data_IF_604175652018
#
_entry.id   IF_604175652018
#
_cell.length_a   1.000
_cell.length_b   1.000
_cell.length_c   1.000
_cell.angle_alpha   90.00
_cell.angle_beta   90.00
_cell.angle_gamma   90.00
#
_symmetry.space_group_name_H-M   'P 1'
#
loop_
_entity.id
_entity.type
_entity.pdbx_description
1 polymer ?
#
# COMPACT_ATOMS: atom_id res chain seq x y z
N UNK A 1 2.07 -15.73 -38.88
CA UNK A 1 1.27 -16.82 -37.69
C UNK A 1 1.30 -15.65 -36.74
N UNK A 2 0.81 -14.87 -36.52
CA UNK A 2 0.65 -14.12 -35.53
C UNK A 2 0.42 -14.71 -34.11
N UNK A 3 1.48 -14.29 -33.20
CA UNK A 3 0.93 -15.30 -31.71
C UNK A 3 0.24 -13.92 -30.90
N UNK A 4 -1.34 -13.93 -30.67
CA UNK A 4 -1.86 -13.32 -29.70
C UNK A 4 -1.63 -13.49 -28.41
N UNK A 5 -0.59 -12.68 -27.80
CA UNK A 5 -0.48 -12.65 -26.64
C UNK A 5 -1.93 -11.58 -25.79
N UNK A 6 -2.82 -11.73 -26.14
CA UNK A 6 -3.85 -11.45 -24.83
C UNK A 6 -3.78 -11.50 -23.44
N UNK A 7 -2.79 -10.70 -23.24
CA UNK A 7 -2.64 -11.12 -21.90
C UNK A 7 -3.71 -10.71 -20.79
N UNK A 8 -4.70 -11.39 -20.88
CA UNK A 8 -6.01 -10.87 -19.92
C UNK A 8 -6.33 -11.00 -18.75
N UNK A 9 -5.08 -11.52 -17.74
CA UNK A 9 -5.32 -11.22 -16.27
C UNK A 9 -4.98 -9.97 -16.15
N UNK A 10 -5.31 -8.76 -16.23
CA UNK A 10 -5.66 -7.69 -16.09
C UNK A 10 -6.60 -7.29 -14.22
N UNK A 11 -6.43 -7.85 -13.14
CA UNK A 11 -6.77 -7.35 -11.80
C UNK A 11 -8.20 -7.09 -11.82
N UNK A 12 -9.20 -8.30 -11.47
CA UNK A 12 -10.60 -7.73 -11.22
C UNK A 12 -10.14 -7.53 -9.87
N UNK A 13 -9.03 -7.23 -8.77
CA UNK A 13 -9.44 -7.19 -7.66
C UNK A 13 -9.97 -5.57 -7.22
N UNK A 14 -11.14 -6.95 -6.75
CA UNK A 14 -12.62 -5.46 -5.97
C UNK A 14 -11.95 -4.66 -4.58
N UNK A 15 -11.41 -3.26 -4.93
CA UNK A 15 -11.14 -2.56 -3.46
C UNK A 15 -11.88 -2.93 -2.32
N UNK A 16 -11.48 -2.77 -1.30
CA UNK A 16 -12.13 -3.35 -0.15
C UNK A 16 -12.82 -2.35 0.47
N UNK A 17 -14.71 -2.42 0.50
CA UNK A 17 -15.09 -1.70 1.24
C UNK A 17 -15.74 -0.44 0.84
N UNK A 18 -15.62 -0.79 -0.74
CA UNK A 18 -15.69 0.46 -1.88
C UNK A 18 -17.50 1.08 -1.85
N UNK A 19 -18.06 0.25 -1.21
CA UNK A 19 -19.26 0.62 -0.82
C UNK A 19 -19.69 1.59 0.28
N UNK A 20 -19.13 0.90 1.46
CA UNK A 20 -19.07 1.79 2.50
C UNK A 20 -18.41 2.85 2.72
N UNK A 21 -16.96 3.38 1.97
CA UNK A 21 -16.27 4.45 1.29
C UNK A 21 -17.44 5.60 0.62
N UNK A 22 -18.15 4.99 -0.39
CA UNK A 22 -19.10 5.71 -1.02
C UNK A 22 -20.28 6.73 0.07
N UNK A 23 -20.68 5.16 0.42
CA UNK A 23 -21.62 5.73 1.51
C UNK A 23 -21.27 6.79 2.67
N UNK A 24 -20.47 6.47 3.27
CA UNK A 24 -19.23 7.10 4.11
C UNK A 24 -19.27 8.77 4.13
N UNK A 25 -19.02 8.80 2.59
CA UNK A 25 -18.59 10.03 1.92
C UNK A 25 -20.19 10.80 1.47
N UNK A 26 -20.97 10.00 1.35
CA UNK A 26 -22.57 10.72 0.82
C UNK A 26 -23.37 11.14 2.13
N UNK A 27 -22.86 10.89 3.58
CA UNK A 27 -23.27 11.17 4.60
C UNK A 27 -22.85 12.07 5.17
N UNK A 28 -21.70 12.53 4.78
CA UNK A 28 -20.70 13.65 5.35
C UNK A 28 -20.98 14.88 4.22
N UNK A 29 -21.93 16.18 3.97
CA UNK A 29 -21.64 17.07 3.39
C UNK A 29 -20.72 17.59 2.75
N UNK A 30 -19.97 16.40 2.06
CA UNK A 30 -18.47 17.45 1.40
C UNK A 30 -18.70 18.59 0.51
N UNK A 31 -18.49 19.61 1.50
CA UNK A 31 -18.41 21.48 1.39
C UNK A 31 -18.69 21.15 -0.04
N UNK A 32 -20.10 22.23 -0.22
CA UNK A 32 -20.88 22.91 -0.86
C UNK A 32 -19.44 23.86 -1.82
N UNK A 33 -18.31 24.12 -1.78
CA UNK A 33 -17.30 24.84 -2.48
C UNK A 33 -16.82 24.58 -3.58
N UNK A 34 -16.97 24.51 -4.91
CA UNK A 34 -16.71 24.23 -5.93
C UNK A 34 -15.81 23.64 -6.28
N UNK A 35 -14.88 23.08 -5.78
CA UNK A 35 -13.55 21.68 -6.03
C UNK A 35 -13.50 21.10 -4.87
N UNK A 36 -14.26 19.85 -5.19
CA UNK A 36 -13.51 18.78 -4.01
C UNK A 36 -12.44 18.53 -3.98
N UNK A 37 -11.92 17.90 -2.90
CA UNK A 37 -10.03 17.65 -3.55
C UNK A 37 -9.83 16.19 -2.23
N UNK A 38 -9.42 15.31 -2.47
CA UNK A 38 -8.96 14.24 -1.89
C UNK A 38 -7.63 13.71 -1.85
N UNK A 39 -7.25 13.13 -0.74
CA UNK A 39 -6.05 12.13 -0.71
C UNK A 39 -6.18 10.99 -0.23
N UNK A 40 -5.68 10.42 -1.29
CA UNK A 40 -5.72 8.57 -1.10
C UNK A 40 -4.06 7.87 -0.98
N UNK A 41 -3.99 8.24 0.20
CA UNK A 41 -2.63 7.87 1.11
C UNK A 41 -2.36 6.56 0.64
N UNK A 42 -2.58 5.54 0.07
CA UNK A 42 -2.61 4.45 -0.55
C UNK A 42 -3.23 4.12 -1.68
N UNK A 43 -3.05 4.89 -2.78
CA UNK A 43 -3.57 4.22 -3.60
C UNK A 43 -2.87 3.09 -4.90
N UNK A 44 -2.28 2.36 -4.12
CA UNK A 44 -2.19 1.32 -4.99
C UNK A 44 -2.32 1.12 -6.21
N UNK A 45 -3.20 0.06 -6.64
CA UNK A 45 -3.97 -0.15 -8.20
C UNK A 45 -4.86 1.05 -8.39
N UNK A 46 -5.09 2.09 -8.00
CA UNK A 46 -5.89 3.49 -8.03
C UNK A 46 -7.66 2.55 -8.13
N UNK A 47 -7.93 1.54 -7.30
CA UNK A 47 -9.06 1.12 -7.19
C UNK A 47 -10.44 2.58 -6.60
N UNK A 48 -9.80 2.63 -5.31
CA UNK A 48 -11.22 3.82 -4.73
C UNK A 48 -10.59 4.89 -5.92
N UNK A 49 -9.39 5.40 -6.07
CA UNK A 49 -9.55 6.42 -6.62
C UNK A 49 -10.41 6.47 -7.59
N UNK A 50 -10.16 5.76 -8.36
CA UNK A 50 -11.36 4.93 -9.71
C UNK A 50 -12.70 5.26 -9.91
N UNK A 51 -13.31 4.60 -8.57
CA UNK A 51 -14.69 4.57 -8.01
C UNK A 51 -15.04 6.37 -7.71
N UNK A 52 -14.61 6.65 -7.08
CA UNK A 52 -14.72 8.26 -6.64
C UNK A 52 -14.55 9.12 -7.88
N UNK A 53 -13.46 9.35 -8.32
CA UNK A 53 -13.33 9.80 -9.87
C UNK A 53 -14.58 9.85 -10.40
N UNK A 54 -14.54 8.54 -10.79
CA UNK A 54 -16.13 8.11 -11.88
C UNK A 54 -17.30 8.39 -11.33
N UNK A 55 -17.64 8.86 -9.81
CA UNK A 55 -19.00 8.86 -9.66
C UNK A 55 -18.63 10.80 -8.88
N UNK A 56 -17.90 11.23 -8.77
CA UNK A 56 -18.41 12.76 -8.43
C UNK A 56 -16.90 13.18 -9.58
N UNK A 57 -17.64 14.08 -10.55
CA UNK A 57 -16.93 14.82 -11.49
C UNK A 57 -16.10 16.16 -11.38
N UNK A 58 -16.10 16.63 -9.98
CA UNK A 58 -15.54 17.75 -9.49
C UNK A 58 -14.69 17.48 -8.80
N UNK A 59 -14.21 16.30 -8.70
CA UNK A 59 -13.24 15.69 -7.60
C UNK A 59 -12.10 15.77 -8.29
N UNK A 60 -11.27 16.35 -6.74
CA UNK A 60 -9.50 15.97 -7.72
C UNK A 60 -9.35 15.15 -6.83
N UNK A 61 -8.19 14.06 -6.73
CA UNK A 61 -7.49 13.44 -5.81
C UNK A 61 -5.99 13.30 -6.28
N UNK A 62 -5.47 13.42 -4.78
CA UNK A 62 -3.94 13.47 -4.92
C UNK A 62 -3.37 11.91 -3.91
N UNK A 63 -3.23 11.13 -5.50
CA UNK A 63 -2.81 9.20 -4.95
C UNK A 63 -1.63 9.64 -4.36
N UNK A 64 -0.95 8.94 -3.20
CA UNK A 64 0.15 8.84 -2.78
C UNK A 64 0.60 6.84 -2.66
N UNK A 65 1.50 6.54 -3.22
CA UNK A 65 2.30 5.34 -3.14
C UNK A 65 3.72 5.56 -3.12
N UNK A 66 4.43 4.68 -2.58
CA UNK A 66 6.15 4.33 -2.57
C UNK A 66 6.50 3.23 -3.30
N UNK A 67 5.26 3.12 -3.73
CA UNK A 67 5.90 1.20 -4.50
C UNK A 67 5.69 1.81 -6.40
N UNK A 68 6.35 2.20 -6.94
CA UNK A 68 6.59 2.21 -8.43
C UNK A 68 5.23 1.48 -9.50
N UNK A 69 5.67 0.09 -8.71
CA UNK A 69 4.60 -0.83 -9.87
C UNK A 69 3.52 -0.62 -9.11
N UNK A 70 2.85 -0.20 -8.10
CA UNK A 70 1.50 0.46 -7.90
C UNK A 70 1.09 1.38 -8.37
N UNK A 71 1.95 2.60 -8.43
CA UNK A 71 1.36 3.60 -9.10
C UNK A 71 1.81 3.90 -10.99
N UNK A 72 2.49 2.64 -10.98
CA UNK A 72 2.33 2.75 -12.51
C UNK A 72 0.45 1.79 -13.05
N UNK A 73 0.39 0.55 -12.33
CA UNK A 73 -1.03 0.38 -12.47
C UNK A 73 -1.97 1.15 -12.06
N UNK A 74 -2.07 1.95 -11.48
CA UNK A 74 -2.70 3.27 -11.00
C UNK A 74 -2.85 4.12 -12.32
N UNK A 75 -1.69 4.89 -12.90
CA UNK A 75 -1.57 5.43 -13.59
C UNK A 75 -2.48 5.05 -15.20
N UNK A 76 -2.27 3.56 -15.27
CA UNK A 76 -3.16 3.03 -16.42
C UNK A 76 -4.67 2.96 -16.10
N UNK A 77 -4.89 2.60 -14.63
CA UNK A 77 -6.42 2.39 -14.41
C UNK A 77 -7.12 3.87 -14.40
N UNK A 78 -6.67 5.08 -14.07
CA UNK A 78 -6.88 6.44 -13.93
C UNK A 78 -6.85 6.73 -15.27
N UNK A 79 -6.13 6.60 -16.47
CA UNK A 79 -5.88 7.49 -17.29
C UNK A 79 -6.73 8.29 -17.84
N UNK A 80 -8.02 7.70 -17.94
CA UNK A 80 -9.10 8.51 -18.26
C UNK A 80 -9.64 10.09 -17.36
N UNK A 81 -8.61 9.86 -15.96
CA UNK A 81 -9.00 10.83 -14.61
C UNK A 81 -7.86 12.24 -14.83
N UNK A 82 -6.56 11.92 -16.35
CA UNK A 82 -5.49 12.26 -15.93
C UNK A 82 -5.44 13.90 -15.42
N UNK A 83 -6.60 14.87 -15.40
CA UNK A 83 -6.74 15.63 -15.42
C UNK A 83 -7.11 16.32 -14.14
N UNK A 84 -7.39 15.34 -13.52
CA UNK A 84 -8.16 15.10 -11.83
C UNK A 84 -7.48 14.21 -11.05
N UNK A 85 -5.95 13.59 -11.32
CA UNK A 85 -5.63 12.93 -10.81
C UNK A 85 -3.71 12.81 -10.38
N UNK A 86 -3.51 13.22 -9.51
CA UNK A 86 -2.01 13.73 -9.54
C UNK A 86 -1.18 12.72 -8.63
N UNK A 87 -0.74 11.48 -9.11
CA UNK A 87 0.01 10.63 -8.67
C UNK A 87 1.61 10.58 -8.22
N UNK A 88 1.66 10.79 -6.82
CA UNK A 88 3.31 11.17 -6.18
C UNK A 88 3.62 9.46 -5.82
N UNK A 89 5.29 10.14 -6.24
CA UNK A 89 5.83 8.86 -5.17
C UNK A 89 6.28 9.60 -4.20
N UNK A 90 5.42 8.97 -3.07
CA UNK A 90 5.59 9.61 -1.76
C UNK A 90 5.02 8.77 -0.36
N UNK A 91 5.95 8.47 0.56
CA UNK A 91 4.88 7.90 1.60
C UNK A 91 4.33 8.82 2.50
N UNK A 92 3.05 8.64 3.00
CA UNK A 92 1.89 9.35 3.23
C UNK A 92 2.01 10.16 4.52
N UNK A 93 3.21 9.25 5.09
CA UNK A 93 4.15 10.11 6.22
C UNK A 93 4.65 11.28 6.70
N UNK A 94 5.21 11.20 4.97
CA UNK A 94 5.82 12.89 4.69
C UNK A 94 5.07 13.44 3.77
N UNK A 95 4.45 13.07 3.36
CA UNK A 95 3.26 14.32 2.61
C UNK A 95 2.19 15.18 3.50
N UNK A 96 2.80 16.41 3.32
CA UNK A 96 2.00 17.62 3.80
C UNK A 96 1.23 18.31 2.84
N UNK A 97 -0.49 18.44 2.59
CA UNK A 97 -1.14 19.09 1.44
C UNK A 97 -0.68 20.69 1.87
N UNK A 98 -0.85 21.18 0.90
CA UNK A 98 -0.44 22.61 0.25
C UNK A 98 -1.80 23.40 1.25
N UNK A 99 -2.89 22.83 0.97
CA UNK A 99 -4.49 23.66 1.08
C UNK A 99 -5.20 21.93 2.01
N UNK A 100 -6.09 22.67 2.39
CA UNK A 100 -6.99 21.95 3.13
C UNK A 100 -7.88 20.88 2.12
N UNK A 101 -8.13 19.84 2.41
CA UNK A 101 -9.10 18.47 1.32
C UNK A 101 -10.42 18.11 2.20
N UNK A 102 -10.90 17.70 1.68
CA UNK A 102 -12.44 17.74 1.35
C UNK A 102 -11.86 15.73 2.47
N UNK A 103 -11.33 15.22 2.21
CA UNK A 103 -11.08 13.62 2.98
C UNK A 103 -10.17 13.23 2.38
N UNK A 104 -9.25 12.60 3.25
CA UNK A 104 -8.32 11.17 3.77
C UNK A 104 -8.77 9.93 3.22
N UNK A 105 -8.21 9.06 2.31
CA UNK A 105 -8.29 7.54 2.46
C UNK A 105 -7.35 7.30 2.49
N UNK A 106 -6.78 6.02 3.57
CA UNK A 106 -5.98 4.98 3.80
C UNK A 106 -6.45 3.89 4.25
N UNK A 107 -6.23 3.03 2.93
CA UNK A 107 -6.36 1.03 3.06
C UNK A 107 -5.10 0.83 3.24
N UNK A 108 -5.12 -0.16 4.48
CA UNK A 108 -3.55 0.50 5.38
C UNK A 108 -2.73 -1.30 5.22
N UNK A 109 -2.05 -1.44 4.57
CA UNK A 109 -1.63 -3.11 4.28
C UNK A 109 -1.06 -3.25 2.93
N UNK A 110 -0.56 -4.19 2.67
CA UNK A 110 -0.31 -4.87 1.49
C UNK A 110 -0.89 -5.43 -0.15
N UNK A 111 -0.89 -4.54 -1.00
CA UNK A 111 -1.40 -5.09 -2.09
C UNK A 111 -1.47 -6.84 -2.88
N UNK A 112 -2.39 -6.99 -3.54
CA UNK A 112 -2.45 -8.63 -3.93
C UNK A 112 -0.56 -8.19 -4.74
N UNK A 113 -0.57 -7.69 -5.44
CA UNK A 113 0.44 -7.76 -6.15
C UNK A 113 1.73 -7.70 -5.80
N UNK A 114 2.37 -7.14 -4.24
CA UNK A 114 3.12 -7.83 -3.76
C UNK A 114 3.43 -8.66 -2.83
N UNK A 115 1.49 -9.57 -3.15
CA UNK A 115 1.50 -10.92 -2.31
C UNK A 115 1.85 -11.98 -3.46
N UNK A 116 1.27 -11.25 -4.68
CA UNK A 116 1.42 -12.18 -5.56
C UNK A 116 2.72 -12.59 -6.29
N UNK A 117 3.53 -11.61 -6.60
CA UNK A 117 5.02 -11.46 -6.96
C UNK A 117 6.04 -12.23 -5.62
N UNK A 118 6.64 -13.36 -5.67
CA UNK A 118 7.27 -13.79 -5.10
C UNK A 118 8.81 -13.11 -5.00
N UNK A 119 9.00 -11.84 -5.86
CA UNK A 119 10.08 -11.63 -5.29
C UNK A 119 10.47 -10.44 -4.30
N UNK A 120 9.17 -9.90 -4.05
CA UNK A 120 9.01 -8.99 -3.07
C UNK A 120 8.49 -9.70 -1.88
N UNK A 121 8.88 -10.80 -1.52
CA UNK A 121 8.76 -11.17 -0.34
C UNK A 121 7.91 -11.63 0.88
N UNK A 122 7.07 -10.80 0.74
CA UNK A 122 5.47 -10.84 1.03
C UNK A 122 4.58 -11.95 1.05
N UNK A 123 4.71 -12.90 0.32
CA UNK A 123 4.26 -14.62 0.02
C UNK A 123 4.41 -15.68 1.37
N UNK A 124 3.22 -15.90 2.17
CA UNK A 124 3.94 -17.24 2.58
C UNK A 124 3.87 -18.35 1.74
N UNK A 125 2.85 -18.38 0.39
CA UNK A 125 2.89 -19.78 -0.05
C UNK A 125 3.76 -19.70 -1.48
N UNK A 126 4.60 -18.72 -1.54
CA UNK A 126 5.80 -18.75 -2.75
C UNK A 126 7.14 -18.40 -1.69
N UNK A 127 8.19 -19.06 -2.23
CA UNK A 127 9.50 -19.24 -1.98
C UNK A 127 9.80 -17.87 -2.80
N UNK A 128 11.09 -17.21 -2.09
CA UNK A 128 11.38 -15.59 -2.10
C UNK A 128 12.50 -15.13 -1.56
N UNK A 129 13.09 -13.68 -1.95
CA UNK A 129 13.75 -13.42 -0.97
C UNK A 129 13.39 -12.85 0.01
N UNK A 130 13.98 -12.84 1.16
CA UNK A 130 13.49 -11.66 2.43
C UNK A 130 13.45 -9.89 2.40
N UNK A 131 12.85 -9.64 1.20
CA UNK A 131 12.86 -8.23 0.68
C UNK A 131 11.78 -7.39 1.57
N UNK A 132 10.40 -7.21 1.68
CA UNK A 132 9.16 -7.03 2.30
C UNK A 132 9.35 -5.37 2.12
N UNK A 133 10.18 -5.09 1.26
CA UNK A 133 10.49 -3.40 1.16
C UNK A 133 8.71 -2.57 0.39
N UNK A 134 8.57 -2.03 1.13
CA UNK A 134 7.09 -1.66 0.28
C UNK A 134 7.59 -0.27 -0.66
N UNK A 135 8.82 0.43 -0.88
CA UNK A 135 9.70 0.86 -1.74
C UNK A 135 10.79 0.19 -2.21
N UNK A 136 10.95 -0.54 -3.48
CA UNK A 136 12.01 -1.33 -3.80
C UNK A 136 13.37 -0.44 -3.33
N UNK A 137 13.50 0.31 -4.11
CA UNK A 137 14.97 1.84 -3.95
C UNK A 137 15.26 2.11 -2.06
N UNK A 138 14.55 1.23 -1.19
CA UNK A 138 15.01 1.38 0.24
C UNK A 138 16.39 1.08 0.35
N UNK A 139 17.52 1.40 1.02
CA UNK A 139 18.55 0.40 0.83
C UNK A 139 18.28 -1.00 1.70
N UNK A 140 17.62 -0.91 3.13
CA UNK A 140 17.49 -1.81 3.63
C UNK A 140 16.10 -2.73 3.50
N UNK A 141 16.55 -4.10 3.21
CA UNK A 141 15.60 -5.06 3.11
C UNK A 141 15.00 -5.71 4.68
N UNK A 142 13.81 -6.70 4.95
CA UNK A 142 13.86 -7.12 5.81
C UNK A 142 15.02 -8.51 6.59
N UNK A 143 16.18 -8.62 5.46
CA UNK A 143 16.63 -9.91 5.56
C UNK A 143 18.02 -9.01 6.41
N UNK A 144 18.47 -7.65 5.82
CA UNK A 144 19.49 -6.68 6.23
C UNK A 144 19.01 -6.34 7.37
N UNK A 145 17.70 -6.04 8.12
CA UNK A 145 17.27 -5.45 9.43
C UNK A 145 18.26 -6.83 10.79
N UNK A 146 16.79 -7.92 9.73
CA UNK A 146 16.74 -9.19 10.54
C UNK A 146 18.81 -9.17 11.08
N UNK A 147 19.88 -9.16 9.99
CA UNK A 147 20.94 -9.49 10.30
C UNK A 147 21.56 -8.49 11.19
N UNK A 148 21.39 -7.29 11.27
CA UNK A 148 21.64 -5.83 12.03
C UNK A 148 20.98 -5.65 13.25
N UNK A 149 19.94 -6.90 13.53
CA UNK A 149 19.19 -6.75 14.82
C UNK A 149 19.84 -7.79 16.07
N UNK A 150 20.58 -6.91 17.07
CA UNK A 150 20.87 -8.36 17.83
C UNK A 150 19.41 -9.09 18.45
N UNK A 151 19.71 -9.91 19.13
CA UNK A 151 18.38 -10.88 19.25
C UNK A 151 16.98 -10.36 20.29
N UNK A 152 17.52 -9.72 21.12
CA UNK A 152 16.54 -9.05 22.09
C UNK A 152 16.06 -7.82 21.37
N UNK A 153 16.81 -7.14 20.47
CA UNK A 153 16.04 -6.08 19.90
C UNK A 153 15.45 -6.43 18.54
N UNK A 154 15.68 -7.65 17.85
CA UNK A 154 14.90 -8.52 17.03
C UNK A 154 13.40 -8.84 17.61
N UNK A 155 13.69 -9.43 19.02
CA UNK A 155 12.14 -10.13 19.65
C UNK A 155 11.30 -8.63 20.37
N UNK A 156 11.59 -7.68 20.37
CA UNK A 156 11.43 -6.35 20.61
C UNK A 156 10.40 -5.91 19.58
N UNK A 157 10.98 -6.42 18.38
CA UNK A 157 10.22 -5.86 17.44
C UNK A 157 8.98 -6.80 16.66
N UNK A 158 9.79 -8.12 17.11
CA UNK A 158 8.00 -8.95 16.53
C UNK A 158 7.17 -8.67 17.72
N UNK A 159 7.67 -8.61 19.06
CA UNK A 159 6.55 -8.67 20.25
C UNK A 159 5.68 -7.34 19.86
N UNK A 160 6.32 -6.00 19.40
CA UNK A 160 5.44 -4.77 19.33
C UNK A 160 4.40 -4.55 18.10
N UNK A 161 5.26 -5.26 17.12
CA UNK A 161 4.86 -5.05 15.80
C UNK A 161 3.81 -6.63 15.14
N UNK A 162 4.34 -7.42 15.33
CA UNK A 162 3.75 -8.86 15.36
C UNK A 162 3.19 -9.77 15.77
N UNK A 163 2.79 -8.56 17.13
CA UNK A 163 2.03 -9.04 18.43
C UNK A 163 2.49 -10.59 18.83
N UNK A 164 3.67 -11.34 18.39
CA UNK A 164 3.90 -12.34 18.94
C UNK A 164 4.26 -12.26 20.80
N UNK A 165 3.66 -13.05 21.37
CA UNK A 165 3.57 -13.03 22.96
C UNK A 165 5.33 -13.75 23.30
N UNK A 166 5.54 -14.57 22.57
CA UNK A 166 6.44 -15.90 22.73
C UNK A 166 7.73 -15.23 22.27
N UNK A 167 8.01 -13.96 21.51
CA UNK A 167 9.04 -13.52 20.98
C UNK A 167 10.34 -13.42 21.93
N UNK A 168 10.35 -13.40 23.31
CA UNK A 168 11.37 -13.63 24.12
C UNK A 168 12.29 -14.70 23.92
N UNK A 169 11.50 -15.75 23.53
CA UNK A 169 12.24 -17.09 23.19
C UNK A 169 13.24 -17.34 22.03
N UNK A 170 13.56 -15.88 21.44
CA UNK A 170 14.76 -16.01 20.61
C UNK A 170 15.73 -15.89 21.38
N UNK A 171 15.95 -15.18 22.24
CA UNK A 171 17.41 -15.04 22.97
C UNK A 171 17.20 -15.79 24.65
N UNK A 172 15.85 -16.58 24.63
CA UNK A 172 16.01 -17.81 26.07
C UNK A 172 16.45 -19.11 25.34
N UNK A 173 16.78 -19.63 24.37
CA UNK A 173 16.62 -21.37 24.07
C UNK A 173 18.34 -20.84 23.91
N UNK A 174 18.87 -19.93 23.72
CA UNK A 174 20.59 -20.12 23.87
C UNK A 174 20.84 -20.47 24.92
N UNK A 175 20.28 -19.80 25.99
CA UNK A 175 20.70 -20.66 27.19
C UNK A 175 20.57 -21.51 28.33
N UNK A 176 19.85 -22.39 27.16
CA UNK A 176 19.99 -23.60 27.55
C UNK A 176 20.87 -24.83 26.83
N UNK A 177 21.48 -24.37 26.05
CA UNK A 177 22.75 -25.18 24.99
C UNK A 177 24.09 -24.96 25.74
N UNK A 178 24.23 -23.77 26.46
CA UNK A 178 25.32 -23.38 26.81
C UNK A 178 25.96 -24.23 28.30
N UNK A 179 25.02 -25.06 28.82
CA UNK A 179 25.29 -25.87 29.81
C UNK A 179 26.05 -27.10 29.30
#
# INVERSE_FOLDING_TARGET
MQTDLSDSSFFNHKSVMTDEIMASLEHYPLIHNNQLKGIDATLGGGGHSYHLLRKYSDLNIIGLDQDPFARKSASKKLDEFQNRIDIRASNFADFVPKEKVSFVIADLGVNSNQIDDPKRGFSFQKDGPLDMRMNPSLEVDAEKLIEALNEKDLANLIYKYGDERLSCLLYTSDAADAG
#
